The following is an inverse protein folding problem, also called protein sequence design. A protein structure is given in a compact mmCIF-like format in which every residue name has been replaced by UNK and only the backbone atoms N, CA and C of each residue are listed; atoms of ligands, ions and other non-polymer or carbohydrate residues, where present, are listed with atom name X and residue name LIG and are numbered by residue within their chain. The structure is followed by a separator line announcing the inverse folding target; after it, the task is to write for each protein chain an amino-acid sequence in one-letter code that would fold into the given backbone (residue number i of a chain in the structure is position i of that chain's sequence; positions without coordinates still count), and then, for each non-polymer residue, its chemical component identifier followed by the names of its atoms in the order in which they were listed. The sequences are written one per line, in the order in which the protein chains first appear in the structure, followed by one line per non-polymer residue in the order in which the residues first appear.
data_IF_091018316903
#
_entry.id   IF_091018316903
#
_cell.length_a   1.000
_cell.length_b   1.000
_cell.length_c   1.000
_cell.angle_alpha   90.00
_cell.angle_beta   90.00
_cell.angle_gamma   90.00
#
_symmetry.space_group_name_H-M   'P 1'
#
loop_
_entity.id
_entity.type
_entity.pdbx_description
1 polymer ?
#
# COMPACT_ATOMS: atom_id res chain seq x y z
N UNK A 1 10.70 -0.94 18.90
CA UNK A 1 9.29 -1.41 19.25
C UNK A 1 9.18 -2.66 18.52
N UNK A 2 9.69 -3.78 18.68
CA UNK A 2 9.48 -4.87 17.81
C UNK A 2 8.94 -5.34 17.34
N UNK A 3 8.01 -4.92 16.10
CA UNK A 3 7.12 -5.67 15.47
C UNK A 3 7.02 -7.24 15.92
N UNK A 4 6.54 -7.85 16.78
CA UNK A 4 6.73 -9.36 17.06
C UNK A 4 5.91 -10.14 15.56
N UNK A 5 6.56 -10.84 15.25
CA UNK A 5 5.75 -11.16 14.20
C UNK A 5 5.25 -12.93 14.21
N UNK A 6 4.02 -12.68 14.15
CA UNK A 6 3.14 -13.42 13.74
C UNK A 6 2.73 -14.21 13.30
N UNK A 7 4.01 -15.53 13.37
CA UNK A 7 3.81 -16.53 12.39
C UNK A 7 2.23 -17.56 13.04
N UNK A 8 1.24 -17.01 12.98
CA UNK A 8 -0.24 -17.96 12.68
C UNK A 8 -0.46 -18.72 11.39
N UNK A 9 0.27 -19.65 11.19
CA UNK A 9 -0.26 -20.34 10.03
C UNK A 9 -1.86 -20.91 10.13
N UNK A 10 -2.84 -19.97 9.60
CA UNK A 10 -4.08 -20.32 9.63
C UNK A 10 -3.64 -21.15 8.56
N UNK A 11 -4.68 -21.62 8.36
CA UNK A 11 -5.10 -22.73 7.58
C UNK A 11 -6.23 -22.55 6.86
N UNK A 12 -6.09 -21.32 6.20
CA UNK A 12 -7.09 -20.37 4.81
C UNK A 12 -6.87 -21.39 3.47
N UNK A 13 -7.79 -21.79 3.36
CA UNK A 13 -8.16 -22.43 1.83
C UNK A 13 -7.76 -20.96 0.86
N UNK A 14 -6.51 -21.30 0.57
CA UNK A 14 -6.59 -20.26 -0.97
C UNK A 14 -6.35 -21.04 -1.69
N UNK A 15 -6.83 -20.51 -3.07
CA UNK A 15 -6.31 -21.01 -4.70
C UNK A 15 -5.07 -20.72 -4.49
N UNK A 16 -4.50 -21.97 -4.69
CA UNK A 16 -2.65 -22.49 -5.38
C UNK A 16 -2.89 -21.90 -6.88
N UNK A 17 -3.70 -21.95 -7.68
CA UNK A 17 -4.05 -21.07 -9.22
C UNK A 17 -3.15 -19.60 -8.90
N UNK A 18 -4.04 -18.70 -8.18
CA UNK A 18 -4.16 -17.26 -7.81
C UNK A 18 -3.05 -17.00 -7.41
N UNK A 19 -2.29 -17.89 -6.31
CA UNK A 19 -1.23 -17.91 -5.57
C UNK A 19 0.19 -17.97 -6.84
N UNK A 20 -0.14 -18.78 -7.74
CA UNK A 20 1.70 -19.36 -8.52
C UNK A 20 1.19 -18.13 -9.59
N UNK A 21 0.17 -17.86 -9.95
CA UNK A 21 -0.10 -16.36 -10.84
C UNK A 21 0.63 -15.06 -9.82
N UNK A 22 0.07 -14.70 -8.85
CA UNK A 22 0.91 -13.54 -8.03
C UNK A 22 2.50 -13.67 -8.19
N UNK A 23 2.75 -15.16 -7.42
CA UNK A 23 4.41 -15.37 -7.82
C UNK A 23 5.00 -14.77 -8.92
N UNK A 24 4.61 -15.57 -10.27
CA UNK A 24 5.07 -14.95 -11.92
C UNK A 24 4.91 -13.66 -12.02
N UNK A 25 3.83 -12.83 -11.48
CA UNK A 25 3.58 -12.02 -12.15
C UNK A 25 4.38 -10.86 -11.15
N UNK A 26 4.38 -11.16 -9.63
CA UNK A 26 5.24 -10.24 -8.70
C UNK A 26 6.49 -10.60 -8.50
N UNK A 27 7.17 -11.71 -9.40
CA UNK A 27 8.39 -12.20 -9.23
C UNK A 27 8.72 -12.63 -8.26
N UNK A 28 8.36 -13.05 -7.13
CA UNK A 28 8.46 -13.53 -5.80
C UNK A 28 8.90 -14.86 -5.55
N UNK A 29 10.07 -15.20 -4.48
CA UNK A 29 10.79 -16.12 -4.56
C UNK A 29 9.84 -17.40 -4.06
N UNK A 30 9.15 -17.24 -3.30
CA UNK A 30 7.78 -18.23 -2.90
C UNK A 30 6.33 -17.61 -2.26
N UNK A 31 5.56 -19.17 -2.68
CA UNK A 31 4.11 -18.53 -2.34
C UNK A 31 4.01 -17.96 -0.96
N UNK A 32 4.62 -18.05 0.50
CA UNK A 32 4.58 -16.81 1.25
C UNK A 32 5.03 -15.59 1.14
N UNK A 33 6.02 -15.13 0.20
CA UNK A 33 6.40 -14.37 -0.26
C UNK A 33 4.85 -13.67 -1.18
N UNK A 34 4.75 -13.59 -2.20
CA UNK A 34 3.85 -13.63 -2.49
C UNK A 34 2.64 -12.81 -1.98
N UNK A 35 2.04 -13.91 -1.07
CA UNK A 35 0.56 -13.76 -0.47
C UNK A 35 1.18 -12.64 0.58
N UNK A 36 2.00 -12.65 1.17
CA UNK A 36 2.55 -11.23 2.10
C UNK A 36 2.71 -9.91 1.09
N UNK A 37 2.70 -10.32 0.03
CA UNK A 37 3.18 -8.73 -0.61
C UNK A 37 1.66 -8.13 -0.92
N UNK A 38 1.20 -9.19 -1.55
CA UNK A 38 -0.32 -9.46 -1.83
C UNK A 38 -1.44 -8.66 -0.84
N UNK A 39 -1.10 -8.79 -0.14
CA UNK A 39 -1.97 -8.31 1.39
C UNK A 39 -1.75 -6.88 1.85
N UNK A 40 -0.12 -7.14 1.46
CA UNK A 40 0.40 -5.54 2.11
C UNK A 40 -0.36 -4.52 1.23
N UNK A 41 -0.53 -4.82 -0.01
CA UNK A 41 -0.11 -4.31 -1.57
C UNK A 41 -2.49 -3.83 -1.39
N UNK A 42 -2.72 -4.88 -0.81
CA UNK A 42 -4.12 -4.79 -0.86
C UNK A 42 -4.84 -3.54 0.76
N UNK A 43 -3.96 -3.61 1.27
CA UNK A 43 -4.15 -2.55 2.41
C UNK A 43 -4.26 -1.54 2.46
N UNK A 44 -3.08 -1.42 1.42
CA UNK A 44 -2.32 0.11 1.66
C UNK A 44 -3.05 0.53 0.47
N UNK A 45 -3.82 0.46 -0.70
CA UNK A 45 -4.79 0.09 -1.67
C UNK A 45 -5.83 0.87 -0.94
N UNK A 46 -6.54 0.03 -0.17
CA UNK A 46 -7.59 0.32 1.32
C UNK A 46 -7.43 1.79 1.34
N UNK A 47 -6.27 1.92 2.31
CA UNK A 47 -5.79 2.86 2.75
C UNK A 47 -5.70 4.19 1.95
N UNK A 48 -5.28 4.20 0.62
CA UNK A 48 -5.35 5.23 0.10
C UNK A 48 -6.56 5.60 -0.14
N UNK A 49 -6.94 4.97 -0.14
CA UNK A 49 -8.97 5.23 -0.76
C UNK A 49 -9.48 6.38 0.36
N UNK A 50 -8.76 6.18 1.74
CA UNK A 50 -9.06 6.84 2.51
C UNK A 50 -9.27 8.46 2.16
N UNK A 51 -8.11 9.08 1.47
CA UNK A 51 -8.23 10.65 1.11
C UNK A 51 -9.33 10.70 0.74
N UNK A 52 -10.55 9.72 0.12
CA UNK A 52 -11.04 10.64 -0.53
C UNK A 52 -12.38 10.90 0.86
N UNK A 53 -12.33 10.19 1.66
CA UNK A 53 -13.02 10.62 2.92
C UNK A 53 -12.92 12.59 3.12
N UNK A 54 -11.50 12.63 2.79
CA UNK A 54 -11.40 14.16 3.40
C UNK A 54 -12.01 15.01 1.75
N UNK A 55 -12.44 14.89 1.16
CA UNK A 55 -13.32 15.55 -0.01
C UNK A 55 -14.27 16.28 0.70
N UNK A 56 -13.86 17.90 0.48
CA UNK A 56 -14.99 18.51 0.79
C UNK A 56 -15.01 18.84 2.17
N UNK A 57 -14.12 18.40 2.48
CA UNK A 57 -14.12 18.40 3.93
C UNK A 57 -12.52 19.67 4.85
N UNK A 58 -11.61 19.56 3.67
CA UNK A 58 -10.67 20.12 3.76
C UNK A 58 -11.00 21.91 3.10
N UNK A 59 -10.81 22.62 3.59
CA UNK A 59 -10.89 24.07 2.92
C UNK A 59 -9.15 24.42 2.53
N UNK A 60 -8.97 24.91 1.17
CA UNK A 60 -8.11 25.18 0.94
C UNK A 60 -7.80 27.10 0.53
N UNK A 61 -6.51 27.56 1.45
CA UNK A 61 -6.52 28.68 1.13
C UNK A 61 -5.97 29.14 -0.34
N UNK A 62 -7.02 30.48 -0.50
CA UNK A 62 -6.98 30.93 -1.98
C UNK A 62 -5.37 31.33 -2.51
N UNK A 63 -4.83 31.79 -1.47
CA UNK A 63 -2.95 32.60 -1.92
C UNK A 63 -2.42 31.59 -1.51
N UNK A 64 -2.82 30.28 -1.69
CA UNK A 64 -1.69 29.72 -1.83
C UNK A 64 -1.14 29.03 -2.72
N UNK A 65 0.15 29.71 -3.23
CA UNK A 65 1.94 29.26 -3.86
C UNK A 65 2.13 28.35 -3.94
N UNK A 66 1.83 27.12 -4.29
CA UNK A 66 3.13 25.64 -4.33
C UNK A 66 4.05 25.84 -5.10
N UNK A 67 3.87 27.23 -6.32
CA UNK A 67 5.43 27.16 -7.13
C UNK A 67 6.38 27.68 -6.35
N UNK A 68 6.60 28.53 -4.92
CA UNK A 68 7.77 28.91 -4.26
C UNK A 68 8.16 27.41 -3.18
N UNK A 69 7.68 26.53 -2.96
CA UNK A 69 8.20 24.91 -2.90
C UNK A 69 9.30 25.01 -3.75
N UNK A 70 8.84 24.64 -5.23
CA UNK A 70 9.54 24.21 -6.49
C UNK A 70 10.93 25.02 -6.59
N UNK A 71 11.00 26.30 -6.19
CA UNK A 71 12.13 27.11 -6.45
C UNK A 71 13.23 26.80 -5.34
N UNK A 72 12.95 26.74 -4.31
CA UNK A 72 13.86 26.50 -2.69
C UNK A 72 14.42 24.98 -2.92
N UNK A 73 14.11 24.66 -3.93
CA UNK A 73 14.88 23.34 -4.14
C UNK A 73 15.91 23.12 -5.28
N UNK A 74 16.49 24.26 -5.40
CA UNK A 74 17.12 24.74 -7.03
C UNK A 74 18.26 25.22 -6.61
N UNK A 75 18.83 25.95 -5.33
CA UNK A 75 20.32 26.37 -4.64
C UNK A 75 21.06 25.47 -4.32
#
# INVERSE_FOLDING_TARGET
MTVQEAAMATNLALDDRLIEEAVAVGHHPSKKAAVTAALKEYVKARRRLSILEWVGEVEYFDDYDHKNLRRADSD
#
